data_IF_318745945859
#
_entry.id   IF_318745945859
#
_cell.length_a   1.000
_cell.length_b   1.000
_cell.length_c   1.000
_cell.angle_alpha   90.00
_cell.angle_beta   90.00
_cell.angle_gamma   90.00
#
_symmetry.space_group_name_H-M   'P 1'
#
loop_
_entity.id
_entity.type
_entity.pdbx_description
1 polymer ?
#
# COMPACT_ATOMS: atom_id res chain seq x y z
N UNK A 1 9.06 -2.20 7.85
CA UNK A 1 9.51 -0.90 7.74
C UNK A 1 9.77 -0.51 9.36
N UNK A 2 10.48 0.50 9.83
CA UNK A 2 10.99 1.24 10.33
C UNK A 2 10.49 2.52 10.31
N UNK A 3 9.94 3.47 11.33
CA UNK A 3 9.51 4.59 11.63
C UNK A 3 10.01 5.20 12.80
N UNK A 4 10.43 6.44 12.82
CA UNK A 4 10.70 7.82 14.01
C UNK A 4 10.10 8.86 13.76
N UNK A 5 9.85 9.74 14.86
CA UNK A 5 9.17 10.81 14.85
C UNK A 5 10.80 11.76 15.02
N UNK A 6 10.84 12.69 14.01
CA UNK A 6 11.97 14.02 14.14
C UNK A 6 11.24 15.65 13.82
N UNK A 7 11.61 15.99 14.70
CA UNK A 7 11.28 17.68 14.31
C UNK A 7 9.51 17.79 13.54
N UNK A 8 8.66 17.15 14.42
CA UNK A 8 7.01 17.25 14.02
C UNK A 8 7.20 16.65 13.01
N UNK A 9 7.74 15.58 11.87
CA UNK A 9 7.79 14.49 10.78
C UNK A 9 7.62 13.23 11.04
N UNK A 10 6.77 12.53 10.72
CA UNK A 10 7.16 10.84 10.53
C UNK A 10 8.25 10.40 9.45
N UNK A 11 9.30 9.75 9.73
CA UNK A 11 10.51 9.47 8.84
C UNK A 11 10.10 7.82 8.53
N UNK A 12 9.57 7.28 7.61
CA UNK A 12 9.65 6.15 7.03
C UNK A 12 10.84 5.37 6.19
N UNK A 13 11.73 4.52 7.49
CA UNK A 13 13.19 4.18 7.27
C UNK A 13 12.52 2.79 6.04
N UNK A 14 13.37 2.68 4.45
CA UNK A 14 12.88 1.48 4.37
C UNK A 14 13.90 1.02 3.47
N UNK A 15 14.33 0.25 3.67
CA UNK A 15 15.85 -0.65 2.95
C UNK A 15 15.75 -0.48 1.21
N UNK A 16 17.25 0.12 0.89
CA UNK A 16 17.03 0.52 -0.45
C UNK A 16 17.40 -1.12 -1.33
N UNK A 17 16.25 -2.21 -1.15
CA UNK A 17 16.22 -3.55 -1.76
C UNK A 17 15.25 -3.71 -1.97
N UNK A 18 15.17 -4.82 -2.71
CA UNK A 18 13.51 -5.70 -2.60
C UNK A 18 13.92 -5.93 -1.61
N UNK A 19 12.74 -6.57 -1.13
CA UNK A 19 12.81 -7.55 0.14
C UNK A 19 10.96 -7.58 0.38
N UNK A 20 10.34 -8.32 0.57
CA UNK A 20 9.08 -8.75 0.44
C UNK A 20 8.13 -8.14 0.28
N UNK A 21 7.28 -6.40 0.49
CA UNK A 21 6.37 -5.86 -0.11
C UNK A 21 6.92 -4.65 -0.54
N UNK A 22 8.49 -4.55 -0.69
CA UNK A 22 9.15 -3.71 -1.01
C UNK A 22 9.58 -4.02 -2.47
N UNK A 23 9.01 -3.32 -3.38
CA UNK A 23 10.20 -4.02 -5.06
C UNK A 23 10.31 -2.48 -5.15
N UNK A 24 11.80 -2.17 -5.64
CA UNK A 24 12.03 -1.20 -6.55
C UNK A 24 11.43 -1.74 -8.38
N UNK A 25 11.04 -0.67 -8.54
CA UNK A 25 10.88 -0.34 -10.22
C UNK A 25 11.10 0.80 -11.14
N UNK A 26 11.10 0.65 -12.17
CA UNK A 26 11.41 1.74 -12.88
C UNK A 26 10.20 1.78 -14.04
N UNK A 27 9.89 2.84 -14.64
CA UNK A 27 8.99 3.43 -15.66
C UNK A 27 9.20 4.46 -16.06
N UNK A 28 8.42 4.40 -17.68
CA UNK A 28 8.84 5.94 -18.12
C UNK A 28 7.83 6.86 -17.61
N UNK A 29 6.69 6.52 -17.81
CA UNK A 29 5.39 7.14 -17.29
C UNK A 29 4.58 6.71 -16.26
N UNK A 30 3.57 7.64 -15.40
CA UNK A 30 3.03 7.09 -14.06
C UNK A 30 2.17 5.85 -14.11
N UNK A 31 1.82 5.65 -15.63
CA UNK A 31 0.48 4.76 -15.80
C UNK A 31 1.30 3.36 -16.50
N UNK A 32 2.81 3.32 -17.04
CA UNK A 32 3.20 2.47 -17.11
C UNK A 32 3.67 1.09 -16.35
N UNK A 33 3.29 -0.04 -16.90
CA UNK A 33 4.10 -1.23 -16.16
C UNK A 33 5.42 -0.86 -15.94
N UNK A 34 5.73 -1.08 -14.50
CA UNK A 34 6.88 -0.98 -13.70
C UNK A 34 7.77 -2.25 -14.01
N UNK A 35 8.73 -2.41 -14.10
CA UNK A 35 9.37 -3.49 -14.28
C UNK A 35 10.53 -3.66 -13.14
N UNK A 36 10.44 -4.51 -13.07
CA UNK A 36 11.47 -4.60 -11.10
C UNK A 36 12.75 -4.81 -11.61
N UNK A 37 14.12 -4.12 -11.11
CA UNK A 37 15.36 -4.43 -11.10
C UNK A 37 16.41 -4.58 -10.38
N UNK A 38 17.23 -5.23 -10.25
CA UNK A 38 18.29 -6.03 -9.23
C UNK A 38 18.96 -4.62 -9.11
N UNK A 39 18.38 -4.37 -7.55
CA UNK A 39 18.82 -2.68 -6.67
C UNK A 39 20.48 -2.96 -6.46
N UNK A 40 21.02 -3.90 -6.42
CA UNK A 40 22.58 -4.42 -6.18
C UNK A 40 23.63 -3.97 -7.48
N UNK A 41 22.50 -4.31 -8.37
CA UNK A 41 23.03 -4.54 -9.99
C UNK A 41 23.22 -2.99 -10.65
N UNK A 42 21.95 -2.41 -10.51
CA UNK A 42 21.72 -1.46 -11.53
C UNK A 42 21.40 -0.24 -10.90
N UNK A 43 21.91 1.13 -11.04
CA UNK A 43 21.52 2.44 -10.35
C UNK A 43 20.28 2.70 -10.36
N UNK A 44 20.19 3.30 -9.04
CA UNK A 44 19.18 4.25 -9.33
C UNK A 44 18.76 5.64 -9.85
N UNK A 45 17.74 5.89 -10.35
CA UNK A 45 17.53 6.90 -11.50
C UNK A 45 16.21 7.43 -11.26
N UNK A 46 15.38 8.33 -11.90
CA UNK A 46 14.24 9.08 -12.00
C UNK A 46 13.51 8.53 -12.26
N UNK A 47 13.79 7.30 -12.98
CA UNK A 47 12.70 6.16 -13.49
C UNK A 47 12.26 5.58 -12.27
N UNK A 48 13.05 5.29 -11.33
CA UNK A 48 12.90 4.56 -10.03
C UNK A 48 12.25 5.15 -9.13
N UNK A 49 11.45 3.86 -8.60
CA UNK A 49 10.40 4.03 -7.78
C UNK A 49 10.00 2.95 -7.07
N UNK A 50 10.11 2.94 -5.56
CA UNK A 50 8.88 2.13 -4.61
C UNK A 50 7.97 1.71 -5.14
N UNK A 51 7.57 0.34 -5.46
CA UNK A 51 6.23 -0.32 -4.97
C UNK A 51 5.95 -0.53 -3.35
N UNK A 52 5.63 -0.08 -2.89
CA UNK A 52 4.98 -1.17 -1.36
C UNK A 52 3.58 -1.31 -1.75
N UNK A 53 3.36 -2.93 -1.30
CA UNK A 53 2.56 -3.64 -1.23
C UNK A 53 2.00 -3.41 0.45
N UNK A 54 1.41 -1.98 0.94
CA UNK A 54 1.18 -1.61 2.03
C UNK A 54 0.04 -2.59 2.76
N UNK A 55 0.31 -2.69 4.09
CA UNK A 55 -0.89 -3.52 4.62
C UNK A 55 -1.22 -2.58 6.01
N UNK A 56 -2.83 -2.81 6.56
CA UNK A 56 -3.47 -1.79 6.88
C UNK A 56 -3.76 -2.41 8.63
N UNK A 57 -3.53 -4.06 8.71
CA UNK A 57 -4.06 -5.08 10.18
C UNK A 57 -2.93 -6.30 10.15
N UNK A 58 -3.08 -6.84 10.98
CA UNK A 58 -2.41 -8.06 11.40
C UNK A 58 -2.87 -8.92 12.42
N UNK A 59 -3.66 -10.26 12.63
CA UNK A 59 -3.75 -11.13 13.10
C UNK A 59 -3.21 -10.91 14.49
N UNK A 60 -3.82 -11.05 15.51
CA UNK A 60 -3.13 -11.03 17.22
C UNK A 60 -2.32 -12.19 16.85
N UNK A 61 -2.51 -13.12 16.48
CA UNK A 61 -1.26 -14.79 16.42
C UNK A 61 -0.22 -14.34 15.95
N UNK A 62 -0.21 -13.87 14.82
CA UNK A 62 0.63 -13.50 14.03
C UNK A 62 2.04 -12.41 15.14
N UNK A 63 1.33 -11.52 15.89
CA UNK A 63 2.40 -10.79 16.44
C UNK A 63 2.58 -11.67 17.85
N UNK A 64 2.11 -12.50 18.08
CA UNK A 64 2.34 -13.14 19.39
C UNK A 64 3.27 -14.34 18.88
N UNK A 65 3.37 -14.90 17.57
CA UNK A 65 4.10 -15.73 17.07
C UNK A 65 5.54 -14.94 16.73
N UNK A 66 5.49 -13.87 16.71
CA UNK A 66 7.05 -12.87 16.35
C UNK A 66 6.86 -12.45 14.95
N UNK A 67 5.59 -13.24 14.03
CA UNK A 67 6.33 -13.25 12.47
C UNK A 67 6.10 -11.64 12.07
N UNK A 68 5.39 -10.52 13.04
CA UNK A 68 5.04 -9.50 12.68
C UNK A 68 4.73 -8.91 14.08
N UNK A 69 5.31 -7.52 14.18
CA UNK A 69 5.55 -6.27 15.10
C UNK A 69 4.28 -4.91 14.69
N UNK A 70 3.82 -4.89 15.96
CA UNK A 70 3.25 -3.16 15.92
C UNK A 70 3.09 -3.00 17.04
N UNK A 71 3.11 -1.35 16.93
CA UNK A 71 3.20 -0.97 18.56
C UNK A 71 1.75 -0.19 19.02
N UNK A 72 0.44 -1.08 18.08
CA UNK A 72 -0.82 -0.50 18.45
C UNK A 72 -1.64 -1.71 19.01
N UNK A 73 -0.71 -2.18 20.07
CA UNK A 73 -1.16 -3.75 21.30
C UNK A 73 -2.51 -2.95 22.26
N UNK A 74 -2.65 -1.97 22.45
CA UNK A 74 -3.44 -1.79 23.46
C UNK A 74 -5.20 -1.76 23.47
N UNK A 75 -5.36 -2.06 21.92
CA UNK A 75 -6.79 -2.40 21.51
C UNK A 75 -6.88 -3.07 20.37
N UNK A 76 -7.97 -4.33 20.34
CA UNK A 76 -8.29 -4.96 18.79
C UNK A 76 -9.56 -4.81 18.41
N UNK A 77 -9.24 -5.47 17.04
CA UNK A 77 -10.64 -4.96 16.62
C UNK A 77 -11.16 -7.10 15.96
N UNK A 78 -12.43 -6.95 15.57
CA UNK A 78 -12.90 -8.29 14.82
C UNK A 78 -12.91 -7.98 13.25
N UNK A 79 -11.65 -8.83 12.44
CA UNK A 79 -12.11 -8.38 10.92
C UNK A 79 -12.83 -9.25 10.18
N UNK A 80 -13.16 -8.92 9.07
CA UNK A 80 -14.35 -9.43 8.21
C UNK A 80 -13.97 -10.61 8.10
N UNK A 81 -12.96 -11.37 8.42
CA UNK A 81 -13.19 -12.41 8.37
C UNK A 81 -13.06 -13.30 9.46
N UNK A 82 -13.58 -12.78 10.47
CA UNK A 82 -13.75 -13.46 12.13
C UNK A 82 -12.73 -13.29 13.07
N UNK A 83 -11.54 -12.88 12.28
CA UNK A 83 -10.39 -13.11 13.17
C UNK A 83 -9.79 -11.67 14.01
N UNK A 84 -9.61 -11.74 15.30
CA UNK A 84 -9.06 -11.08 16.04
C UNK A 84 -7.65 -10.20 15.47
N UNK A 85 -7.40 -9.07 15.39
CA UNK A 85 -6.52 -8.44 14.77
C UNK A 85 -6.15 -6.70 15.52
N UNK A 86 -4.91 -6.77 15.33
CA UNK A 86 -4.08 -5.47 15.09
C UNK A 86 -4.22 -3.89 14.57
N UNK A 87 -4.45 -3.23 14.72
CA UNK A 87 -3.96 -1.90 13.34
C UNK A 87 -2.55 -2.17 13.09
N UNK A 88 -1.90 -2.24 11.64
CA UNK A 88 -0.61 -1.98 11.64
C UNK A 88 -0.38 -1.44 10.49
N UNK A 89 1.07 -1.21 9.84
CA UNK A 89 1.39 -0.73 8.97
C UNK A 89 0.80 0.90 8.63
N UNK A 90 -0.53 1.00 8.12
CA UNK A 90 -0.88 2.24 7.20
C UNK A 90 -1.60 2.43 8.73
N UNK A 91 -2.36 1.80 9.40
CA UNK A 91 -3.23 2.63 10.27
C UNK A 91 -2.22 2.42 11.76
N UNK A 92 -0.87 2.25 11.89
CA UNK A 92 0.27 2.71 12.82
C UNK A 92 0.45 4.46 12.18
N UNK A 93 0.77 4.39 10.49
CA UNK A 93 1.16 5.64 10.25
C UNK A 93 0.05 6.74 10.19
N UNK A 94 -1.16 5.98 10.28
CA UNK A 94 -2.35 6.94 10.23
C UNK A 94 -2.42 7.34 11.47
N UNK A 95 -2.48 6.78 12.91
CA UNK A 95 -2.50 7.03 13.90
C UNK A 95 -1.45 8.04 14.40
N UNK A 96 -0.12 8.00 13.98
CA UNK A 96 1.01 8.70 14.41
C UNK A 96 0.82 10.19 13.96
N UNK A 97 0.26 10.20 12.72
CA UNK A 97 -0.76 11.69 12.03
C UNK A 97 -1.59 12.14 12.86
N UNK A 98 -2.40 11.18 13.38
CA UNK A 98 -3.21 11.80 14.51
C UNK A 98 -2.50 12.13 15.80
N UNK A 99 -1.51 11.81 16.54
CA UNK A 99 -0.48 12.21 17.92
C UNK A 99 -0.12 13.30 17.15
N UNK A 100 0.60 13.74 15.56
CA UNK A 100 0.75 14.71 15.76
C UNK A 100 -0.26 16.12 15.15
N UNK A 101 -1.29 15.72 15.30
CA UNK A 101 -2.17 16.76 14.92
C UNK A 101 -1.84 16.96 13.37
N UNK A 102 -1.83 16.10 12.58
CA UNK A 102 -1.63 16.40 10.86
C UNK A 102 -2.93 16.01 10.68
N UNK A 103 -3.97 14.80 11.34
CA UNK A 103 -5.20 14.59 11.08
C UNK A 103 -5.93 14.78 12.53
N UNK A 104 -6.63 15.78 12.27
CA UNK A 104 -7.60 16.10 13.62
C UNK A 104 -8.73 15.19 13.69
N UNK A 105 -8.88 14.47 14.93
CA UNK A 105 -10.35 13.68 15.47
C UNK A 105 -11.20 14.24 14.47
N UNK A 106 -11.81 15.49 14.15
CA UNK A 106 -12.96 15.41 13.13
C UNK A 106 -13.10 15.08 11.72
N UNK A 107 -11.54 15.15 11.32
CA UNK A 107 -11.05 15.06 10.25
C UNK A 107 -11.71 13.18 10.27
N UNK A 108 -10.96 12.21 11.11
CA UNK A 108 -10.95 10.86 10.96
C UNK A 108 -12.78 10.48 11.50
N UNK A 109 -13.84 11.39 12.18
CA UNK A 109 -15.19 11.35 12.63
C UNK A 109 -15.53 11.32 10.98
N UNK A 110 -15.16 12.64 10.42
CA UNK A 110 -16.01 12.47 8.72
C UNK A 110 -15.17 11.27 7.65
N UNK A 111 -14.04 11.15 8.20
CA UNK A 111 -13.59 10.15 6.96
C UNK A 111 -14.55 8.36 7.77
N UNK A 112 -14.24 8.19 8.40
CA UNK A 112 -14.99 7.43 9.13
C UNK A 112 -16.44 7.27 8.79
N UNK A 113 -17.51 8.30 8.74
CA UNK A 113 -18.91 8.70 7.99
C UNK A 113 -19.08 8.40 7.04
N UNK A 114 -17.75 8.94 5.91
CA UNK A 114 -17.54 8.57 4.48
C UNK A 114 -17.23 7.36 4.24
N UNK A 115 -16.17 6.61 4.82
CA UNK A 115 -15.95 5.07 4.45
C UNK A 115 -17.24 4.25 5.04
N UNK A 116 -17.80 4.41 5.92
CA UNK A 116 -19.15 3.61 5.90
C UNK A 116 -20.56 4.01 4.98
N UNK A 117 -20.06 4.98 4.28
CA UNK A 117 -21.16 5.16 3.16
C UNK A 117 -20.91 4.43 1.82
N UNK A 118 -19.90 4.06 1.86
CA UNK A 118 -19.22 3.49 0.68
C UNK A 118 -20.41 2.19 0.06
N UNK A 119 -20.93 2.27 -1.23
CA UNK A 119 -21.32 1.25 -1.87
C UNK A 119 -21.05 0.23 -2.40
N UNK A 120 -20.03 0.95 -3.14
CA UNK A 120 -19.58 0.40 -4.71
C UNK A 120 -18.18 0.50 -4.71
N UNK A 121 -17.59 -0.98 -4.49
CA UNK A 121 -16.04 -1.44 -4.66
C UNK A 121 -15.56 -1.57 -5.80
N UNK A 122 -14.14 -2.07 -5.26
CA UNK A 122 -13.13 -2.14 -6.82
C UNK A 122 -12.87 -3.63 -7.34
N UNK A 123 -13.57 -4.60 -6.59
CA UNK A 123 -13.40 -5.58 -6.76
C UNK A 123 -14.70 -6.27 -7.50
N UNK A 124 -15.50 -5.03 -7.56
CA UNK A 124 -17.08 -5.69 -7.96
C UNK A 124 -16.41 -5.07 -9.69
N UNK A 125 -15.69 -4.96 -9.93
CA UNK A 125 -14.86 -4.34 -11.60
C UNK A 125 -15.13 -5.91 -12.25
N UNK A 126 -15.60 -5.69 -13.52
CA UNK A 126 -16.00 -6.86 -14.55
C UNK A 126 -14.09 -7.35 -15.11
N UNK A 127 -14.36 -8.61 -14.83
CA UNK A 127 -12.84 -9.47 -15.35
C UNK A 127 -13.51 -9.76 -16.86
N UNK A 128 -12.73 -9.35 -17.85
CA UNK A 128 -12.71 -9.64 -19.25
C UNK A 128 -11.91 -11.08 -19.98
N UNK A 129 -12.37 -12.09 -20.53
CA UNK A 129 -11.68 -12.30 -20.94
C UNK A 129 -11.81 -12.17 -22.74
N UNK A 130 -10.51 -12.23 -23.39
CA UNK A 130 -10.64 -12.02 -24.52
C UNK A 130 -10.28 -13.21 -25.44
N UNK A 131 -11.07 -13.77 -26.64
CA UNK A 131 -10.25 -14.89 -27.11
C UNK A 131 -10.05 -14.10 -28.41
N UNK A 132 -8.66 -14.96 -28.60
CA UNK A 132 -7.88 -14.90 -29.65
C UNK A 132 -8.01 -15.68 -30.78
N UNK A 133 -7.13 -15.46 -31.69
CA UNK A 133 -6.90 -16.85 -32.65
C UNK A 133 -6.11 -18.20 -32.76
N UNK A 134 -6.34 -19.34 -32.99
CA UNK A 134 -6.01 -20.55 -33.56
C UNK A 134 -4.04 -19.79 -33.38
N UNK A 135 -3.23 -20.72 -32.94
CA UNK A 135 -1.24 -20.43 -33.16
C UNK A 135 -0.92 -21.72 -32.68
N UNK A 136 0.26 -21.33 -33.62
CA UNK A 136 0.60 -23.14 -34.17
C UNK A 136 2.73 -22.32 -33.12
N UNK A 137 2.86 -23.30 -31.96
CA UNK A 137 4.25 -22.97 -31.70
C UNK A 137 4.90 -24.05 -31.51
N UNK A 138 6.08 -24.49 -32.16
CA UNK A 138 6.58 -25.43 -32.38
C UNK A 138 5.94 -26.82 -33.08
N UNK A 139 4.66 -26.58 -33.89
CA UNK A 139 4.15 -27.53 -34.10
C UNK A 139 2.92 -27.99 -33.41
N UNK A 140 2.70 -27.16 -32.37
CA UNK A 140 1.53 -27.24 -31.52
C UNK A 140 0.67 -26.47 -31.95
N UNK A 141 -1.11 -26.75 -31.91
CA UNK A 141 -1.79 -25.65 -32.43
C UNK A 141 -2.18 -25.80 -30.52
N UNK A 142 -2.71 -24.01 -30.47
CA UNK A 142 -2.83 -23.67 -29.19
C UNK A 142 -4.52 -22.82 -29.44
N UNK A 143 -5.09 -22.49 -28.87
CA UNK A 143 -6.39 -21.66 -28.80
C UNK A 143 -5.58 -20.69 -27.64
N UNK A 144 -5.70 -18.89 -28.08
CA UNK A 144 -5.11 -18.28 -27.03
C UNK A 144 -6.10 -17.18 -26.67
N UNK A 145 -6.48 -16.90 -25.14
CA UNK A 145 -7.20 -16.35 -24.35
C UNK A 145 -6.26 -15.44 -24.24
N UNK A 146 -6.69 -13.97 -23.75
CA UNK A 146 -6.38 -12.90 -22.54
C UNK A 146 -7.28 -12.48 -21.71
N UNK A 147 -6.63 -12.80 -20.59
CA UNK A 147 -7.70 -12.02 -19.17
C UNK A 147 -7.02 -10.49 -18.94
N UNK A 148 -7.99 -9.81 -18.94
CA UNK A 148 -7.88 -8.13 -18.68
C UNK A 148 -8.35 -8.31 -17.12
N UNK A 149 -6.89 -7.58 -16.51
CA UNK A 149 -7.20 -7.71 -14.83
C UNK A 149 -7.44 -6.44 -14.81
N UNK A 150 -8.34 -5.11 -14.01
CA UNK A 150 -8.29 -4.11 -14.19
C UNK A 150 -7.57 -3.45 -13.08
N UNK A 151 -6.40 -2.48 -13.14
CA UNK A 151 -5.54 -1.79 -12.38
C UNK A 151 -5.98 -0.42 -12.50
N UNK A 152 -6.19 0.28 -11.26
CA UNK A 152 -6.60 2.01 -11.09
C UNK A 152 -5.40 2.51 -10.33
N UNK A 153 -5.35 3.41 -10.88
CA UNK A 153 -4.43 4.51 -10.80
C UNK A 153 -4.59 6.04 -9.72
N UNK A 154 -4.67 5.91 -8.68
CA UNK A 154 -5.00 7.56 -8.04
C UNK A 154 -4.03 8.42 -8.02
N UNK A 155 -3.16 9.05 -8.70
CA UNK A 155 -2.31 9.86 -9.11
C UNK A 155 -2.22 11.65 -8.58
N UNK A 156 -3.80 11.96 -8.21
CA UNK A 156 -3.53 13.32 -7.46
C UNK A 156 -3.11 12.88 -6.16
N UNK A 157 -1.69 12.97 -6.31
CA UNK A 157 -1.02 12.99 -4.71
C UNK A 157 -0.08 14.22 -4.46
N UNK A 158 0.11 15.02 -3.85
CA UNK A 158 1.03 16.32 -3.60
C UNK A 158 2.65 16.75 -4.05
N UNK A 159 3.01 14.79 -3.88
CA UNK A 159 4.44 14.86 -3.92
C UNK A 159 4.97 14.01 -5.27
N UNK A 160 4.23 13.42 -6.16
CA UNK A 160 4.53 12.38 -7.10
C UNK A 160 4.27 11.23 -6.68
N UNK A 161 4.05 10.75 -5.28
CA UNK A 161 3.51 9.62 -5.14
C UNK A 161 2.20 9.00 -6.29
N UNK A 162 1.98 8.16 -5.75
CA UNK A 162 0.62 7.28 -6.34
C UNK A 162 -0.14 6.01 -5.75
N UNK A 163 -1.14 5.80 -5.95
CA UNK A 163 -2.18 4.52 -5.02
C UNK A 163 -2.48 3.57 -6.07
N UNK A 164 -1.87 2.85 -6.19
CA UNK A 164 -2.48 1.91 -7.24
C UNK A 164 -3.07 0.58 -6.88
N UNK A 165 -4.65 0.48 -7.21
CA UNK A 165 -4.90 -0.82 -7.16
C UNK A 165 -5.10 -1.76 -8.07
N UNK A 166 -4.32 -3.33 -7.94
CA UNK A 166 -4.53 -3.81 -8.87
C UNK A 166 -5.53 -5.17 -8.23
N UNK A 167 -6.62 -5.66 -9.41
CA UNK A 167 -7.00 -6.70 -8.88
C UNK A 167 -5.65 -8.41 -10.03
N UNK A 168 -6.21 -8.92 -8.95
CA UNK A 168 -5.32 -10.24 -8.82
C UNK A 168 -5.89 -11.02 -8.61
N UNK A 169 -5.98 -12.74 -9.34
CA UNK A 169 -6.87 -13.74 -8.81
C UNK A 169 -5.74 -14.02 -7.22
N UNK A 170 -6.89 -14.69 -6.69
CA UNK A 170 -6.14 -15.00 -5.53
C UNK A 170 -5.49 -16.15 -5.59
N UNK A 171 -4.67 -16.52 -4.82
CA UNK A 171 -3.54 -17.90 -5.05
C UNK A 171 -4.38 -18.99 -3.74
N UNK A 172 -4.53 -19.93 -4.61
CA UNK A 172 -5.33 -21.21 -3.48
C UNK A 172 -6.62 -21.02 -3.37
N UNK A 173 -7.56 -20.20 -3.65
CA UNK A 173 -9.26 -20.09 -3.63
C UNK A 173 -9.93 -19.34 -5.18
N UNK A 174 -10.70 -19.84 -5.10
CA UNK A 174 -11.87 -18.84 -6.23
C UNK A 174 -11.97 -17.64 -6.13
N UNK A 175 -11.72 -16.34 -7.30
CA UNK A 175 -12.08 -15.05 -7.22
C UNK A 175 -10.84 -14.21 -6.84
N UNK A 176 -11.20 -13.07 -7.32
CA UNK A 176 -9.98 -12.16 -6.74
C UNK A 176 -10.23 -11.43 -5.71
N UNK A 177 -8.88 -10.46 -5.71
CA UNK A 177 -8.63 -9.45 -4.72
C UNK A 177 -7.77 -8.38 -5.04
N UNK A 178 -8.14 -7.53 -4.31
CA UNK A 178 -7.35 -5.85 -4.68
C UNK A 178 -6.20 -6.06 -3.88
N UNK A 179 -5.38 -5.64 -5.02
CA UNK A 179 -4.08 -5.28 -3.72
C UNK A 179 -3.59 -3.69 -3.88
N UNK A 180 -3.64 -2.78 -2.91
CA UNK A 180 -2.83 -1.58 -2.69
C UNK A 180 -1.70 -1.39 -2.89
N UNK A 181 -1.51 -0.67 -3.63
CA UNK A 181 0.12 -0.38 -3.48
C UNK A 181 0.66 1.28 -3.41
N UNK A 182 1.48 1.59 -2.38
CA UNK A 182 1.86 2.66 -2.61
C UNK A 182 3.24 3.00 -3.11
N UNK A 183 2.68 3.81 -3.92
CA UNK A 183 3.78 3.96 -5.18
C UNK A 183 5.05 5.28 -4.94
N UNK A 184 5.83 5.07 -4.25
CA UNK A 184 7.23 6.35 -4.16
C UNK A 184 7.98 6.44 -4.72
N UNK A 185 8.30 7.77 -5.96
CA UNK A 185 9.12 7.74 -6.63
C UNK A 185 9.87 8.42 -5.61
N UNK A 186 11.52 7.79 -6.64
CA UNK A 186 12.88 8.00 -5.93
C UNK A 186 13.07 9.41 -5.23
N UNK A 187 12.78 10.33 -6.34
CA UNK A 187 12.98 12.02 -6.15
C UNK A 187 12.44 12.23 -4.75
N UNK A 188 10.87 11.27 -4.22
CA UNK A 188 10.12 11.94 -3.16
C UNK A 188 11.10 11.52 -1.29
N UNK A 189 12.10 10.46 -1.74
CA UNK A 189 13.33 10.18 -0.57
C UNK A 189 13.88 11.20 -0.15
N UNK A 190 14.26 11.86 1.17
CA UNK A 190 14.98 12.94 1.91
C UNK A 190 16.38 12.62 1.53
N UNK A 191 16.97 11.20 0.94
CA UNK A 191 18.13 11.13 0.84
C UNK A 191 18.64 10.05 -0.47
N UNK A 192 18.11 10.31 -1.39
CA UNK A 192 17.74 9.91 -2.77
C UNK A 192 18.81 10.56 -3.54
N UNK A 193 19.44 12.03 -3.65
CA UNK A 193 20.87 12.66 -3.53
C UNK A 193 21.90 11.84 -3.27
N UNK A 194 21.53 10.90 -2.61
CA UNK A 194 22.91 10.28 -1.87
C UNK A 194 23.27 9.13 -2.91
N UNK A 195 21.99 8.27 -2.99
CA UNK A 195 22.29 7.67 -4.33
C UNK A 195 22.22 7.49 -5.41
N UNK A 196 21.63 8.68 -5.75
CA UNK A 196 21.05 8.53 -7.42
C UNK A 196 22.04 8.72 -8.40
N UNK A 197 22.23 7.67 -9.39
CA UNK A 197 23.06 7.02 -10.22
C UNK A 197 24.02 6.22 -9.57
N UNK A 198 23.94 5.82 -8.36
CA UNK A 198 24.37 4.39 -8.09
C UNK A 198 23.33 2.99 -7.87
N UNK A 199 24.10 2.00 -7.86
CA UNK A 199 23.85 0.95 -7.48
C UNK A 199 23.85 0.44 -5.61
N UNK A 200 23.16 0.03 -4.56
CA UNK A 200 22.42 0.49 -3.47
C UNK A 200 23.62 -1.01 -3.24
N UNK A 201 24.15 -0.81 -1.91
CA UNK A 201 25.45 -1.86 -1.01
C UNK A 201 24.78 -2.19 0.46
N UNK A 202 24.77 -2.88 0.74
CA UNK A 202 24.04 -3.65 2.00
C UNK A 202 24.47 -2.51 3.12
N UNK A 203 22.61 -2.20 3.79
CA UNK A 203 22.51 -0.91 5.03
C UNK A 203 22.45 -0.03 4.30
N UNK A 204 22.04 0.07 3.04
CA UNK A 204 21.57 1.03 2.25
C UNK A 204 19.60 1.66 2.87
N UNK A 205 19.45 2.42 3.04
CA UNK A 205 18.23 3.09 3.46
C UNK A 205 17.98 4.42 2.51
N UNK A 206 16.65 4.39 2.68
CA UNK A 206 15.83 5.45 1.65
C UNK A 206 14.89 5.77 3.26
N UNK A 207 14.29 7.52 3.04
CA UNK A 207 13.93 7.46 4.25
C UNK A 207 12.72 8.49 3.45
N UNK A 208 11.56 7.85 3.72
CA UNK A 208 10.63 8.84 3.03
C UNK A 208 9.72 9.82 4.48
N UNK A 209 9.18 11.19 4.02
CA UNK A 209 9.17 11.69 5.41
C UNK A 209 7.57 12.03 5.10
N UNK A 210 6.93 11.93 6.27
CA UNK A 210 5.41 12.59 6.06
C UNK A 210 5.42 13.57 7.22
N UNK A 211 4.61 14.47 6.56
CA UNK A 211 4.00 15.83 7.04
C UNK A 211 2.94 16.36 6.81
N UNK A 212 2.22 16.99 7.05
CA UNK A 212 1.08 18.18 7.33
C UNK A 212 0.64 18.63 5.54
N UNK A 213 2.12 18.44 4.41
CA UNK A 213 2.01 18.66 3.27
C UNK A 213 1.77 17.69 2.16
N UNK A 214 1.74 15.79 2.84
CA UNK A 214 1.60 15.36 2.09
C UNK A 214 0.97 14.17 3.08
N UNK A 215 0.27 14.44 4.54
CA UNK A 215 -0.54 13.55 5.15
C UNK A 215 -1.79 13.19 4.46
N UNK A 216 -2.52 13.82 3.49
CA UNK A 216 -3.52 13.85 2.90
C UNK A 216 -3.33 12.13 2.04
N UNK A 217 -2.04 11.71 1.34
CA UNK A 217 -1.92 10.62 0.84
C UNK A 217 -1.96 9.48 2.17
N UNK A 218 -1.91 9.34 3.42
CA UNK A 218 -2.21 8.14 4.31
C UNK A 218 -3.71 8.32 4.41
N UNK A 219 -4.32 9.76 4.64
CA UNK A 219 -5.90 9.77 4.37
C UNK A 219 -6.64 8.63 3.37
N UNK A 220 -5.86 8.85 1.90
CA UNK A 220 -6.36 8.55 0.64
C UNK A 220 -6.06 7.08 0.62
N UNK A 221 -5.30 6.36 1.01
CA UNK A 221 -4.72 5.29 1.29
C UNK A 221 -5.79 4.29 2.38
N UNK A 222 -6.77 5.42 2.99
CA UNK A 222 -7.51 4.76 4.13
C UNK A 222 -9.12 4.63 3.25
N UNK A 223 -9.43 5.73 2.43
CA UNK A 223 -10.19 5.65 1.67
C UNK A 223 -10.53 4.61 0.53
N UNK A 224 -9.03 4.40 -0.11
CA UNK A 224 -8.82 3.27 -1.11
C UNK A 224 -8.81 2.20 -0.12
N UNK A 225 -8.58 1.74 0.51
CA UNK A 225 -8.38 0.42 1.17
C UNK A 225 -10.28 0.26 1.45
N UNK A 226 -10.97 1.48 2.05
CA UNK A 226 -12.20 1.69 2.45
C UNK A 226 -13.20 1.17 1.23
N UNK A 227 -12.64 1.50 -0.28
CA UNK A 227 -13.59 1.19 -1.64
C UNK A 227 -13.14 -0.26 -2.06
N UNK A 228 -11.68 -0.81 -1.89
CA UNK A 228 -11.23 -1.89 -2.38
C UNK A 228 -12.24 -2.96 -2.30
N UNK A 229 -12.83 -3.45 -1.24
CA UNK A 229 -13.46 -4.30 -1.30
C UNK A 229 -15.02 -4.49 0.26
N UNK A 230 -15.81 -4.88 -0.06
CA UNK A 230 -16.79 -5.11 1.27
C UNK A 230 -15.96 -5.26 2.61
N UNK A 231 -15.17 -6.28 2.52
CA UNK A 231 -14.24 -6.86 3.30
C UNK A 231 -13.19 -6.15 3.86
N UNK A 232 -12.59 -5.08 3.16
CA UNK A 232 -11.90 -3.97 3.65
C UNK A 232 -12.62 -2.68 4.00
N UNK A 233 -13.67 -2.43 3.27
CA UNK A 233 -14.37 -1.64 3.68
C UNK A 233 -14.67 -1.71 5.71
N UNK A 234 -15.28 -2.84 6.00
CA UNK A 234 -15.44 -3.49 7.27
C UNK A 234 -14.39 -3.39 7.99
N UNK A 235 -13.21 -3.68 7.72
CA UNK A 235 -11.87 -4.10 8.39
C UNK A 235 -11.53 -2.37 8.49
N UNK A 236 -11.33 -1.74 8.24
CA UNK A 236 -11.06 -0.22 7.88
C UNK A 236 -11.53 1.00 8.71
N UNK A 237 -13.25 0.64 8.70
CA UNK A 237 -14.09 1.11 9.72
C UNK A 237 -13.69 0.72 11.26
N UNK A 238 -13.83 -0.38 11.34
CA UNK A 238 -13.32 -0.82 12.70
C UNK A 238 -11.97 -0.46 13.33
N UNK A 239 -11.43 -0.23 12.17
CA UNK A 239 -9.94 -0.02 13.00
C UNK A 239 -9.76 1.73 13.60
N UNK A 240 -10.43 2.29 12.00
CA UNK A 240 -10.60 3.71 12.41
C UNK A 240 -11.48 4.01 13.37
N UNK A 241 -12.74 3.31 14.28
CA UNK A 241 -13.03 3.36 15.70
C UNK A 241 -11.82 3.32 17.04
N UNK A 242 -11.41 1.97 16.32
CA UNK A 242 -10.22 1.11 17.58
C UNK A 242 -9.12 2.84 17.56
N UNK A 243 -8.84 3.17 16.34
CA UNK A 243 -8.00 4.61 16.49
C UNK A 243 -8.70 5.94 17.30
N UNK A 244 -9.64 5.76 17.02
CA UNK A 244 -10.29 7.40 18.29
C UNK A 244 -10.57 7.27 19.28
N UNK A 245 -10.82 5.30 19.33
CA UNK A 245 -10.64 4.96 21.12
C UNK A 245 -9.68 4.96 21.70
N UNK A 246 -8.05 4.73 21.19
CA UNK A 246 -6.71 5.04 21.61
C UNK A 246 -6.59 6.06 21.65
N UNK A 247 -6.55 7.00 21.06
CA UNK A 247 -6.78 8.49 21.05
C UNK A 247 -7.36 9.18 22.12
N UNK A 248 -8.47 9.41 22.39
CA UNK A 248 -9.13 9.66 23.28
C UNK A 248 -9.05 9.77 24.86
N UNK A 249 -7.67 8.70 24.95
CA UNK A 249 -7.37 8.16 26.62
C UNK A 249 -6.77 9.48 26.81
#
# INVERSE_FOLDING_TARGET
MEYTIKENNILLTIPATNAGKFRFKKRKNRLDFGETFSTRECPFDDQTYLEWQIGYDVPIKDVEEGKKGTKLTSKHFIGSNGKTKYPYELSEIFYKAMELEFISIEEVKNLLKEIRGYKSFIDEKAITVEHHSRLTINGINFEETSIKLPTLFMIETLDDTQIEVSIQKQQYASGVQPMVYFCIPFKAFKNSSEIHGKSSVSGDKLVYVINKSNVLNIACMMKVFGMASKRHNHDVVEILIVLLEIISR
#
